data_IF_124999511429
#
_entry.id   IF_124999511429
#
_cell.length_a   1.000
_cell.length_b   1.000
_cell.length_c   1.000
_cell.angle_alpha   90.00
_cell.angle_beta   90.00
_cell.angle_gamma   90.00
#
_symmetry.space_group_name_H-M   'P 1'
#
loop_
_entity.id
_entity.type
_entity.pdbx_description
1 polymer ?
#
# COMPACT_ATOMS: atom_id res chain seq x y z
N UNK A 1 44.88 -11.91 -58.88
CA UNK A 1 44.32 -12.33 -57.99
C UNK A 1 43.73 -11.93 -56.63
N UNK A 2 42.50 -10.96 -56.80
CA UNK A 2 42.46 -10.35 -55.65
C UNK A 2 41.08 -10.82 -54.94
N UNK A 3 41.11 -10.81 -53.77
CA UNK A 3 40.23 -9.95 -52.57
C UNK A 3 39.06 -10.40 -52.49
N UNK A 4 39.11 -11.89 -52.00
CA UNK A 4 38.12 -11.79 -51.20
C UNK A 4 38.16 -11.11 -49.33
N UNK A 5 37.96 -10.58 -48.63
CA UNK A 5 37.69 -10.73 -47.51
C UNK A 5 37.09 -9.36 -47.36
N UNK A 6 35.77 -9.76 -46.56
CA UNK A 6 34.89 -9.35 -46.00
C UNK A 6 34.47 -7.59 -45.54
N UNK A 7 33.31 -7.58 -46.53
CA UNK A 7 32.79 -6.03 -46.41
C UNK A 7 31.19 -6.72 -45.50
N UNK A 8 32.09 -6.99 -44.40
CA UNK A 8 30.58 -7.28 -43.50
C UNK A 8 30.32 -6.12 -43.09
N UNK A 9 28.88 -5.92 -44.27
CA UNK A 9 28.18 -4.49 -43.82
C UNK A 9 27.41 -4.77 -42.45
N UNK A 10 28.30 -3.39 -42.03
CA UNK A 10 27.61 -3.16 -40.36
C UNK A 10 26.32 -2.01 -40.92
N UNK A 11 25.46 -2.37 -41.14
CA UNK A 11 24.43 -1.88 -41.82
C UNK A 11 24.33 -0.55 -41.10
N UNK A 12 24.29 0.46 -41.15
CA UNK A 12 23.70 1.50 -40.46
C UNK A 12 22.16 1.27 -40.14
N UNK A 13 22.26 1.18 -38.72
CA UNK A 13 20.58 1.07 -38.04
C UNK A 13 20.27 1.99 -37.60
N UNK A 14 19.92 2.57 -37.77
CA UNK A 14 19.20 4.33 -37.00
C UNK A 14 19.30 4.12 -35.86
N UNK A 15 20.44 4.35 -34.90
CA UNK A 15 20.50 4.31 -33.31
C UNK A 15 18.79 4.63 -32.87
N UNK A 16 18.37 3.29 -32.06
CA UNK A 16 17.11 3.25 -31.52
C UNK A 16 17.01 4.42 -30.26
N UNK A 17 15.98 5.01 -30.08
CA UNK A 17 16.09 6.00 -28.92
C UNK A 17 16.32 5.09 -27.71
N UNK A 18 16.26 3.82 -27.47
CA UNK A 18 16.68 3.01 -26.60
C UNK A 18 18.45 3.23 -26.47
N UNK A 19 18.84 2.52 -27.47
CA UNK A 19 20.64 2.99 -27.29
C UNK A 19 20.91 4.27 -27.31
N UNK A 20 20.60 5.22 -27.58
CA UNK A 20 21.07 6.30 -27.52
C UNK A 20 20.55 7.06 -25.82
N UNK A 21 20.03 6.61 -25.27
CA UNK A 21 19.93 6.69 -23.79
C UNK A 21 20.15 6.17 -22.98
N UNK A 22 20.91 4.74 -23.24
CA UNK A 22 22.35 3.70 -23.19
C UNK A 22 23.48 4.60 -23.11
N UNK A 23 23.23 5.16 -24.16
CA UNK A 23 24.74 5.43 -24.33
C UNK A 23 24.62 6.60 -23.75
N UNK A 24 23.90 7.80 -23.32
CA UNK A 24 23.74 8.69 -22.12
C UNK A 24 23.94 8.38 -21.23
N UNK A 25 23.53 7.25 -20.42
CA UNK A 25 24.10 6.56 -19.34
C UNK A 25 25.97 5.64 -19.11
N UNK A 26 25.79 5.16 -20.18
CA UNK A 26 26.95 4.57 -19.73
C UNK A 26 28.59 4.46 -20.45
N UNK A 27 27.95 5.80 -21.47
CA UNK A 27 29.71 6.97 -21.69
C UNK A 27 29.96 7.82 -20.90
N UNK A 28 28.50 8.72 -20.51
CA UNK A 28 28.92 9.97 -19.56
C UNK A 28 29.12 9.66 -18.04
N UNK A 29 29.74 10.69 -16.95
CA UNK A 29 29.36 10.78 -16.00
C UNK A 29 28.06 10.56 -15.05
N UNK A 30 26.85 11.01 -16.29
CA UNK A 30 25.68 10.81 -15.42
C UNK A 30 24.88 9.55 -15.28
N UNK A 31 25.66 8.35 -14.81
CA UNK A 31 25.29 7.35 -14.06
C UNK A 31 26.27 7.50 -12.80
N UNK A 32 27.14 7.86 -12.69
CA UNK A 32 27.52 8.10 -11.28
C UNK A 32 26.98 9.40 -10.30
N UNK A 33 26.39 10.66 -10.92
CA UNK A 33 25.87 11.59 -10.73
C UNK A 33 24.20 11.26 -9.95
N UNK A 34 24.06 10.65 -11.14
CA UNK A 34 22.39 9.61 -10.93
C UNK A 34 22.63 8.72 -9.31
N UNK A 35 23.71 8.04 -9.41
CA UNK A 35 24.20 7.15 -8.30
C UNK A 35 24.13 8.05 -7.36
N UNK A 36 25.12 9.29 -6.98
CA UNK A 36 24.84 10.20 -5.96
C UNK A 36 23.52 10.46 -5.70
N UNK A 37 23.23 11.11 -6.31
CA UNK A 37 21.48 11.34 -5.87
C UNK A 37 20.17 10.72 -5.86
N UNK A 38 20.22 9.54 -5.94
CA UNK A 38 19.70 8.04 -5.29
C UNK A 38 20.27 8.12 -3.86
N UNK A 39 21.42 8.21 -3.61
CA UNK A 39 22.41 7.86 -2.17
C UNK A 39 21.71 9.40 -1.25
N UNK A 40 21.68 10.20 -1.76
CA UNK A 40 21.42 10.98 -1.25
C UNK A 40 19.92 11.40 -0.93
N UNK A 41 19.28 11.15 -1.66
CA UNK A 41 17.89 10.57 -1.59
C UNK A 41 17.49 9.71 -0.72
N UNK A 42 18.18 8.71 -0.54
CA UNK A 42 17.72 7.77 0.35
C UNK A 42 18.35 7.86 1.64
N UNK A 43 18.98 8.90 1.72
CA UNK A 43 20.08 9.39 3.15
C UNK A 43 19.01 10.31 3.95
N UNK A 44 18.41 11.14 3.12
CA UNK A 44 17.16 12.05 3.22
C UNK A 44 16.14 11.62 3.89
N UNK A 45 15.44 10.10 3.27
CA UNK A 45 14.00 9.48 3.62
C UNK A 45 14.47 8.54 4.84
N UNK A 46 15.90 8.03 5.36
CA UNK A 46 16.06 7.68 6.46
C UNK A 46 16.01 8.56 7.65
N UNK A 47 16.74 9.86 7.27
CA UNK A 47 16.33 10.74 8.29
C UNK A 47 15.11 10.98 8.78
N UNK A 48 14.37 11.70 7.49
CA UNK A 48 13.23 12.04 7.66
C UNK A 48 11.57 11.67 7.47
N UNK A 49 12.22 9.96 7.38
CA UNK A 49 10.72 9.46 7.53
C UNK A 49 10.66 8.97 9.57
N UNK A 50 9.60 9.60 9.95
CA UNK A 50 9.28 9.33 11.24
C UNK A 50 8.99 7.99 11.62
N UNK A 51 9.69 7.04 12.60
CA UNK A 51 9.35 6.12 13.07
C UNK A 51 8.23 6.39 14.22
N UNK A 52 7.03 5.70 14.14
CA UNK A 52 6.22 5.16 14.83
C UNK A 52 6.56 3.56 15.74
N UNK A 53 6.94 4.03 16.98
CA UNK A 53 7.15 2.72 18.00
C UNK A 53 5.88 1.92 18.01
N UNK A 54 4.68 2.36 18.12
CA UNK A 54 3.60 1.46 17.98
C UNK A 54 2.40 2.28 16.66
N UNK A 55 2.16 1.69 16.01
CA UNK A 55 1.37 2.19 14.86
C UNK A 55 0.16 1.85 15.43
N UNK A 56 -0.45 2.80 15.38
CA UNK A 56 -1.88 3.49 15.84
C UNK A 56 -2.87 2.15 14.88
N UNK A 57 -3.17 1.29 15.46
CA UNK A 57 -3.75 0.47 15.45
C UNK A 57 -5.65 1.07 15.80
N UNK A 58 -6.35 1.89 14.52
CA UNK A 58 -7.77 1.96 14.62
C UNK A 58 -8.38 0.96 14.49
N UNK A 59 -8.49 0.58 15.44
CA UNK A 59 -10.06 -0.78 15.77
C UNK A 59 -11.12 0.33 15.70
N UNK A 60 -12.18 0.19 14.35
CA UNK A 60 -13.44 1.25 14.53
C UNK A 60 -14.18 0.43 15.15
N UNK A 61 -14.90 0.64 16.51
CA UNK A 61 -15.98 0.33 17.22
C UNK A 61 -16.72 1.26 17.40
N UNK A 62 -18.30 0.76 17.71
CA UNK A 62 -19.57 1.37 17.95
C UNK A 62 -19.73 1.21 18.93
N UNK A 63 -20.46 2.09 19.76
CA UNK A 63 -20.99 1.61 21.01
C UNK A 63 -22.59 1.96 20.97
N UNK A 64 -23.11 1.00 21.15
CA UNK A 64 -24.84 1.37 21.11
C UNK A 64 -25.56 0.88 22.39
N UNK A 65 -26.20 1.89 23.15
CA UNK A 65 -26.35 1.89 24.43
C UNK A 65 -28.08 2.10 24.53
N UNK A 66 -28.75 1.25 24.89
CA UNK A 66 -30.69 0.97 24.97
C UNK A 66 -30.94 0.95 26.67
N UNK A 67 -31.70 1.93 26.61
CA UNK A 67 -32.55 2.20 28.23
C UNK A 67 -33.63 1.55 28.21
N UNK A 68 -33.80 -0.02 28.75
CA UNK A 68 -35.28 -0.63 28.46
C UNK A 68 -35.89 -0.76 30.35
N UNK A 69 -36.15 0.42 31.19
CA UNK A 69 -36.38 0.12 32.44
C UNK A 69 -37.76 -0.42 32.93
N UNK A 70 -37.62 -1.29 33.62
CA UNK A 70 -38.70 -2.00 34.37
C UNK A 70 -39.13 -3.52 33.65
N UNK A 71 -38.24 -3.76 32.71
CA UNK A 71 -38.19 -4.78 32.36
C UNK A 71 -36.94 -6.09 33.16
N UNK A 72 -36.78 -7.22 33.03
CA UNK A 72 -35.96 -8.36 33.59
C UNK A 72 -35.18 -8.55 32.73
N UNK A 73 -33.73 -8.93 33.01
CA UNK A 73 -32.58 -9.37 32.23
C UNK A 73 -33.32 -10.38 30.73
N UNK A 74 -33.33 -11.10 31.18
CA UNK A 74 -34.59 -12.27 30.08
C UNK A 74 -35.23 -11.37 29.08
N UNK A 75 -36.27 -10.63 29.38
CA UNK A 75 -37.18 -9.95 28.32
C UNK A 75 -35.96 -8.86 27.91
N UNK A 76 -35.42 -7.85 28.52
CA UNK A 76 -34.73 -7.31 27.65
C UNK A 76 -34.17 -7.77 26.58
N UNK A 77 -33.06 -9.22 26.94
CA UNK A 77 -32.40 -9.77 25.94
C UNK A 77 -33.27 -9.97 24.69
N UNK A 78 -34.68 -10.69 24.90
CA UNK A 78 -35.52 -11.04 23.82
C UNK A 78 -36.16 -10.12 22.71
N UNK A 79 -36.06 -9.18 23.64
CA UNK A 79 -36.89 -8.22 23.00
C UNK A 79 -36.03 -6.78 22.44
N UNK A 80 -34.61 -6.76 22.87
CA UNK A 80 -34.43 -5.71 22.45
C UNK A 80 -32.75 -6.40 21.89
N UNK A 81 -32.22 -6.89 23.04
CA UNK A 81 -30.72 -7.07 21.80
C UNK A 81 -30.97 -7.91 21.22
N UNK A 82 -31.37 -9.30 20.82
CA UNK A 82 -31.70 -10.51 19.99
C UNK A 82 -32.02 -9.60 18.88
N UNK A 83 -32.82 -8.67 18.57
CA UNK A 83 -33.19 -8.41 17.06
C UNK A 83 -32.25 -7.20 16.93
N UNK A 84 -31.40 -6.54 17.41
CA UNK A 84 -30.52 -5.50 16.92
C UNK A 84 -29.27 -6.05 16.84
N UNK A 85 -28.66 -7.32 17.72
CA UNK A 85 -27.63 -8.13 17.30
C UNK A 85 -28.02 -8.52 15.59
N UNK A 86 -28.73 -9.16 15.33
CA UNK A 86 -29.61 -9.17 14.02
C UNK A 86 -29.21 -7.95 12.94
N UNK A 87 -29.85 -7.53 13.52
CA UNK A 87 -30.16 -6.28 12.40
C UNK A 87 -28.34 -5.21 12.13
N UNK A 88 -27.67 -5.51 13.70
CA UNK A 88 -26.13 -5.16 13.63
C UNK A 88 -25.44 -6.11 12.42
N UNK A 89 -25.33 -7.54 12.64
CA UNK A 89 -24.95 -8.09 11.57
C UNK A 89 -25.55 -8.33 10.45
N UNK A 90 -26.06 -7.67 10.00
CA UNK A 90 -26.36 -7.66 8.42
C UNK A 90 -25.87 -6.28 8.10
N UNK A 91 -24.89 -5.34 8.49
CA UNK A 91 -24.36 -4.40 8.23
C UNK A 91 -23.36 -4.45 7.37
N UNK A 92 -22.66 -3.90 6.23
CA UNK A 92 -21.44 -4.23 5.85
C UNK A 92 -20.59 -3.91 6.32
N UNK A 93 -19.09 -4.64 6.54
CA UNK A 93 -17.99 -3.97 7.33
C UNK A 93 -18.45 -4.58 8.96
N UNK A 94 -19.02 -4.66 9.53
CA UNK A 94 -19.23 -5.19 10.76
C UNK A 94 -19.27 -6.73 11.04
N UNK A 95 -17.70 -7.22 11.80
CA UNK A 95 -17.08 -8.41 12.14
C UNK A 95 -17.33 -8.98 13.24
N UNK A 96 -17.58 -8.37 14.42
CA UNK A 96 -18.18 -8.63 15.47
C UNK A 96 -18.82 -7.96 16.39
N UNK A 97 -20.19 -8.69 16.49
CA UNK A 97 -21.16 -7.86 17.86
C UNK A 97 -20.92 -8.53 18.83
N UNK A 98 -20.51 -7.76 20.10
CA UNK A 98 -20.74 -8.13 21.39
C UNK A 98 -22.21 -7.43 21.97
N UNK A 99 -23.02 -7.84 22.90
CA UNK A 99 -23.69 -7.47 23.50
C UNK A 99 -24.24 -7.99 25.27
N UNK A 100 -24.18 -7.33 26.10
CA UNK A 100 -25.21 -6.98 27.32
C UNK A 100 -25.85 -6.64 27.91
N UNK A 101 -27.01 -7.60 28.69
CA UNK A 101 -28.38 -6.91 28.88
C UNK A 101 -28.33 -7.54 30.44
N UNK A 102 -28.97 -5.92 30.87
CA UNK A 102 -28.70 -6.28 32.23
C UNK A 102 -29.58 -5.61 32.67
#
# INVERSE_FOLDING_TARGET
>A
MENQNNSVQSSGEKRGLVERVVALFATGPLSLLFCLVAVVAGYIAIVGTPREEDPQIVVPMADVIVHFPGASAKEVEKLVTSPLEKLLWQIDGVEHVYSVSR
#
